data_IF_446622907483
#
_entry.id   IF_446622907483
#
_cell.length_a   1.000
_cell.length_b   1.000
_cell.length_c   1.000
_cell.angle_alpha   90.00
_cell.angle_beta   90.00
_cell.angle_gamma   90.00
#
_symmetry.space_group_name_H-M   'P 1'
#
loop_
_entity.id
_entity.type
_entity.pdbx_description
1 polymer ?
#
# COMPACT_ATOMS: atom_id res chain seq x y z
N UNK A 1 6.62 13.58 -1.66
CA UNK A 1 7.13 12.55 -0.85
C UNK A 1 7.66 11.56 -1.84
N UNK A 2 8.93 10.86 -1.92
CA UNK A 2 9.53 9.61 -2.98
C UNK A 2 8.84 8.48 -2.76
N UNK A 3 8.18 7.97 -2.92
CA UNK A 3 8.00 6.21 -3.00
C UNK A 3 9.18 5.51 -2.45
N UNK A 4 8.74 4.26 -1.26
CA UNK A 4 9.44 3.42 -0.79
C UNK A 4 10.08 2.53 -1.10
N UNK A 5 8.51 1.82 -2.03
CA UNK A 5 7.99 0.54 -2.08
C UNK A 5 9.12 0.42 -3.49
N UNK A 6 10.17 -0.38 -3.62
CA UNK A 6 10.64 -0.77 -5.15
C UNK A 6 9.20 -1.18 -6.22
N UNK A 7 9.95 -0.42 -7.26
CA UNK A 7 8.86 -0.49 -8.38
C UNK A 7 8.37 -1.36 -8.76
N UNK A 8 9.26 -2.78 -8.65
CA UNK A 8 8.20 -3.93 -9.21
C UNK A 8 7.04 -4.26 -8.35
N UNK A 9 7.12 -4.12 -7.16
CA UNK A 9 5.98 -4.63 -6.27
C UNK A 9 4.62 -3.94 -6.65
N UNK A 10 4.35 -2.79 -7.97
CA UNK A 10 3.27 -2.29 -8.41
C UNK A 10 3.17 -3.26 -9.76
N UNK A 11 3.96 -4.58 -9.60
CA UNK A 11 3.52 -5.41 -11.21
C UNK A 11 2.23 -6.29 -11.07
N UNK A 12 1.29 -6.12 -12.24
CA UNK A 12 0.43 -6.39 -12.37
C UNK A 12 -0.04 -8.39 -11.79
N UNK A 13 0.47 -9.27 -11.53
CA UNK A 13 0.80 -10.45 -10.96
C UNK A 13 0.64 -10.12 -9.78
N UNK A 14 1.01 -9.32 -9.23
CA UNK A 14 1.01 -8.65 -7.40
C UNK A 14 -0.33 -7.39 -7.06
N UNK A 15 -0.43 -6.91 -8.11
CA UNK A 15 -1.55 -5.57 -7.69
C UNK A 15 -2.93 -6.14 -8.20
N UNK A 16 -3.05 -7.29 -9.50
CA UNK A 16 -4.28 -8.02 -10.04
C UNK A 16 -4.41 -6.96 -10.83
N UNK A 17 -3.76 -5.96 -11.43
CA UNK A 17 -4.20 -4.57 -11.98
C UNK A 17 -3.04 -4.32 -13.00
N UNK A 18 -3.57 -3.76 -13.93
CA UNK A 18 -3.28 -3.76 -15.68
C UNK A 18 -2.20 -2.68 -15.74
N UNK A 19 -0.93 -1.69 -15.83
CA UNK A 19 -0.38 -0.33 -15.50
C UNK A 19 -1.36 0.62 -15.81
N UNK A 20 -2.38 0.50 -16.72
CA UNK A 20 -2.87 1.81 -17.04
C UNK A 20 -4.35 2.00 -15.74
N UNK A 21 -4.69 0.61 -15.32
CA UNK A 21 -5.70 0.59 -14.63
C UNK A 21 -4.66 1.18 -12.95
N UNK A 22 -4.05 0.70 -12.79
CA UNK A 22 -3.42 1.23 -11.65
C UNK A 22 -3.02 2.65 -11.58
N UNK A 23 -2.39 2.93 -12.88
CA UNK A 23 -1.81 4.76 -13.18
C UNK A 23 -3.33 5.32 -12.86
N UNK A 24 -4.74 4.96 -13.40
CA UNK A 24 -5.79 5.74 -13.34
C UNK A 24 -6.55 5.08 -11.61
N UNK A 25 -6.52 4.23 -11.00
CA UNK A 25 -6.41 4.39 -9.60
C UNK A 25 -5.59 5.36 -8.96
N UNK A 26 -4.55 5.23 -9.33
CA UNK A 26 -3.91 6.49 -8.60
C UNK A 26 -3.90 7.58 -8.14
N UNK A 27 -4.22 7.98 -9.63
CA UNK A 27 -5.23 9.47 -10.04
C UNK A 27 -6.09 9.68 -9.37
N UNK A 28 -6.74 8.42 -8.95
CA UNK A 28 -8.27 8.70 -8.41
C UNK A 28 -8.55 8.93 -6.93
N UNK A 29 -7.26 8.12 -6.16
CA UNK A 29 -6.81 8.16 -5.03
C UNK A 29 -6.43 9.82 -4.66
N UNK A 30 -5.68 9.79 -5.56
CA UNK A 30 -4.86 11.24 -5.37
C UNK A 30 -5.97 12.49 -4.88
N UNK A 31 -6.94 12.49 -6.11
CA UNK A 31 -8.08 13.27 -6.62
C UNK A 31 -8.61 13.33 -5.18
N UNK A 32 -8.98 11.96 -4.99
CA UNK A 32 -10.05 11.62 -3.35
C UNK A 32 -9.35 12.50 -2.54
N UNK A 33 -8.33 12.13 -2.02
CA UNK A 33 -7.32 12.56 -0.92
C UNK A 33 -7.07 14.20 -0.77
N UNK A 34 -6.87 14.84 -2.27
CA UNK A 34 -7.04 16.24 -2.08
C UNK A 34 -8.64 16.88 -1.58
N UNK A 35 -10.02 16.36 -2.27
CA UNK A 35 -11.01 17.07 -2.19
C UNK A 35 -11.59 16.29 -0.46
N UNK A 36 -11.04 14.91 0.24
CA UNK A 36 -11.29 15.04 1.33
C UNK A 36 -10.14 14.82 2.57
N UNK A 37 -9.34 15.95 2.59
CA UNK A 37 -8.06 15.83 3.24
C UNK A 37 -8.47 15.20 4.70
N UNK A 38 -7.33 14.60 5.52
CA UNK A 38 -7.85 13.76 6.56
C UNK A 38 -7.98 14.68 7.88
N UNK A 39 -9.37 14.54 8.56
CA UNK A 39 -9.60 15.64 9.67
C UNK A 39 -8.71 15.38 10.63
N UNK A 40 -7.90 16.77 10.51
CA UNK A 40 -6.59 16.57 11.93
C UNK A 40 -7.67 17.21 13.07
N UNK A 41 -8.09 16.44 14.13
CA UNK A 41 -8.65 16.79 15.09
C UNK A 41 -7.98 17.52 16.30
N UNK A 42 -7.43 18.96 16.05
CA UNK A 42 -6.57 19.56 17.60
C UNK A 42 -7.02 18.73 19.03
N UNK A 43 -5.86 18.74 19.42
CA UNK A 43 -5.91 18.38 20.80
C UNK A 43 -6.07 16.40 21.26
N UNK A 44 -6.20 16.13 20.47
CA UNK A 44 -5.99 14.64 20.58
C UNK A 44 -4.74 14.44 19.81
N UNK A 45 -3.84 14.04 20.72
CA UNK A 45 -2.47 13.54 20.73
C UNK A 45 -2.59 12.33 20.48
N UNK A 46 -2.64 11.72 19.00
CA UNK A 46 -2.20 10.20 18.61
C UNK A 46 -0.85 10.30 18.53
N UNK A 47 -0.04 9.96 19.62
CA UNK A 47 1.55 10.05 19.89
C UNK A 47 2.24 10.41 18.19
N UNK A 48 3.00 11.71 18.25
CA UNK A 48 4.24 12.25 16.93
C UNK A 48 3.52 11.98 15.70
N UNK A 49 2.78 12.18 14.70
CA UNK A 49 3.32 11.97 13.87
C UNK A 49 2.35 13.32 12.84
N UNK A 50 2.28 14.25 13.03
CA UNK A 50 1.54 15.42 12.61
C UNK A 50 1.15 15.65 11.27
N UNK A 51 -0.35 14.93 10.43
CA UNK A 51 -0.44 15.74 9.11
C UNK A 51 -0.01 15.01 8.13
N UNK A 52 1.03 14.52 8.03
CA UNK A 52 1.47 13.55 6.90
C UNK A 52 0.96 12.21 6.60
N UNK A 53 1.01 11.46 6.05
CA UNK A 53 1.21 9.94 6.15
C UNK A 53 3.04 10.10 5.63
N UNK A 54 3.66 9.09 5.98
CA UNK A 54 4.77 9.04 5.42
C UNK A 54 5.15 8.68 3.88
N UNK A 55 3.80 8.31 3.76
CA UNK A 55 3.95 7.22 2.60
C UNK A 55 3.54 7.80 1.27
N UNK A 56 3.95 8.03 -0.07
CA UNK A 56 3.63 8.18 -1.12
C UNK A 56 2.10 7.65 -1.16
N UNK A 57 1.07 8.33 -1.90
CA UNK A 57 0.05 7.74 -2.19
C UNK A 57 0.09 6.71 -2.93
N UNK A 58 0.98 6.21 -3.88
CA UNK A 58 1.20 4.70 -4.45
C UNK A 58 1.74 4.11 -3.35
N UNK A 59 2.39 4.52 -2.96
CA UNK A 59 2.94 3.35 -1.47
C UNK A 59 1.94 2.84 -0.72
N UNK A 60 0.76 3.76 -0.20
CA UNK A 60 -0.15 4.03 0.25
C UNK A 60 -1.32 3.13 -0.35
N UNK A 61 -1.66 2.84 -1.42
CA UNK A 61 -2.19 2.01 -2.18
C UNK A 61 -1.51 0.87 -2.36
N UNK A 62 -0.39 0.94 -2.63
CA UNK A 62 0.11 -0.50 -2.93
C UNK A 62 0.75 -1.43 -1.53
N UNK A 63 0.99 -0.93 -0.46
CA UNK A 63 0.43 -1.76 0.77
C UNK A 63 -1.07 -2.23 1.37
N UNK A 64 -1.68 -1.57 0.74
CA UNK A 64 -3.16 -2.17 0.99
C UNK A 64 -3.34 -2.93 0.04
N UNK A 65 -3.37 -2.73 -1.35
CA UNK A 65 -3.48 -4.08 -2.10
C UNK A 65 -2.51 -5.26 -1.74
N UNK A 66 -1.60 -5.23 -1.18
CA UNK A 66 -0.64 -6.65 -1.03
C UNK A 66 -1.00 -6.66 0.16
N UNK A 67 -1.61 -6.51 1.12
CA UNK A 67 -1.90 -6.93 2.60
C UNK A 67 -3.24 -7.09 1.45
N UNK A 68 -4.55 -7.05 1.40
CA UNK A 68 -5.81 -7.26 0.95
C UNK A 68 -5.65 -8.40 0.33
N UNK A 69 -5.10 -8.68 -0.61
CA UNK A 69 -4.28 -9.59 -1.76
C UNK A 69 -4.02 -10.95 -1.21
N UNK A 70 -2.77 -10.62 -0.86
CA UNK A 70 -2.41 -11.59 -0.37
C UNK A 70 -2.04 -12.32 1.08
N UNK A 71 -2.75 -11.34 2.19
CA UNK A 71 -3.08 -11.75 3.62
C UNK A 71 -2.01 -11.47 4.32
N UNK A 72 -1.00 -10.64 3.98
CA UNK A 72 0.14 -10.24 4.20
C UNK A 72 0.39 -9.97 5.29
N UNK A 73 1.21 -10.15 5.88
CA UNK A 73 1.84 -9.49 7.53
C UNK A 73 2.46 -8.36 7.41
N UNK A 74 1.96 -7.24 8.23
CA UNK A 74 2.40 -6.17 8.27
C UNK A 74 3.90 -5.62 8.37
N UNK A 75 4.79 -6.98 8.52
CA UNK A 75 5.78 -6.69 9.28
C UNK A 75 6.68 -7.01 7.84
N UNK A 76 6.51 -8.01 7.25
CA UNK A 76 6.53 -8.09 5.82
C UNK A 76 6.63 -7.17 5.00
N UNK A 77 5.76 -6.17 4.40
CA UNK A 77 5.80 -5.24 3.97
C UNK A 77 6.84 -4.25 4.83
N UNK A 78 6.41 -3.75 5.82
CA UNK A 78 7.80 -3.02 6.84
C UNK A 78 9.29 -3.10 6.19
N UNK A 79 9.33 -4.12 6.06
CA UNK A 79 10.75 -4.61 5.84
C UNK A 79 10.98 -4.11 4.11
N UNK A 80 10.34 -4.38 3.40
CA UNK A 80 10.63 -4.06 2.04
C UNK A 80 10.11 -2.98 1.36
N UNK A 81 9.04 -2.14 2.26
CA UNK A 81 9.31 -0.57 2.38
C UNK A 81 10.46 0.34 3.15
N UNK A 82 10.99 -0.26 3.83
CA UNK A 82 11.75 0.15 4.66
C UNK A 82 11.62 1.06 5.88
N UNK A 83 10.31 0.62 6.39
CA UNK A 83 9.41 1.55 6.75
C UNK A 83 9.19 0.72 8.44
N UNK A 84 8.48 1.33 9.32
CA UNK A 84 7.79 0.58 10.80
C UNK A 84 6.24 0.15 10.47
N UNK A 85 6.52 -1.41 11.18
CA UNK A 85 4.85 -2.17 10.79
C UNK A 85 3.82 -0.93 11.35
N UNK A 86 3.63 -0.13 12.33
CA UNK A 86 3.09 0.53 12.50
C UNK A 86 2.50 1.84 11.71
N UNK A 87 3.70 2.20 10.63
CA UNK A 87 3.25 3.02 9.63
C UNK A 87 2.45 2.13 8.74
N UNK A 88 2.84 0.84 8.32
CA UNK A 88 2.33 0.11 7.05
C UNK A 88 1.03 -0.05 7.86
N UNK A 89 0.49 -0.33 9.22
CA UNK A 89 -1.15 -0.51 9.30
C UNK A 89 -1.65 0.50 9.45
N UNK A 90 -1.00 1.93 10.00
CA UNK A 90 -2.06 3.07 9.56
C UNK A 90 -2.15 3.12 8.25
N UNK A 91 -1.34 3.03 7.14
CA UNK A 91 -1.50 3.70 5.89
C UNK A 91 -2.47 2.28 5.18
N UNK A 92 -3.31 0.91 5.71
CA UNK A 92 -4.00 0.08 5.43
C UNK A 92 -4.79 0.60 6.17
N UNK A 93 -5.13 1.19 7.47
CA UNK A 93 -6.12 1.39 7.71
C UNK A 93 -6.95 2.56 7.54
N UNK A 94 -5.95 3.36 6.90
CA UNK A 94 -6.46 4.76 6.05
C UNK A 94 -6.68 4.77 4.69
N UNK A 95 -6.12 3.75 3.85
CA UNK A 95 -6.71 3.41 2.53
C UNK A 95 -7.53 2.79 2.00
N UNK A 96 -7.62 1.88 3.13
CA UNK A 96 -9.08 1.33 3.01
C UNK A 96 -10.16 1.48 2.85
N UNK A 97 -10.64 2.55 3.92
CA UNK A 97 -11.78 2.74 3.77
C UNK A 97 -11.85 4.25 2.04
N UNK A 98 -10.91 4.57 2.12
CA UNK A 98 -10.83 5.51 0.51
C UNK A 98 -10.76 4.83 -0.98
N UNK A 99 -10.20 3.64 -0.69
CA UNK A 99 -10.31 2.20 -1.60
C UNK A 99 -11.76 1.99 -2.09
N UNK A 100 -12.51 1.81 -0.79
CA UNK A 100 -13.53 1.35 -0.62
C UNK A 100 -14.87 2.15 -1.34
N UNK A 101 -14.80 3.67 -0.78
CA UNK A 101 -15.16 4.50 -1.52
C UNK A 101 -15.39 5.60 -2.55
N UNK A 102 -14.05 4.88 -3.16
CA UNK A 102 -13.79 4.56 -4.87
C UNK A 102 -14.19 3.48 -5.87
N UNK A 103 -14.97 3.09 -4.98
CA UNK A 103 -15.79 1.20 -5.36
C UNK A 103 -14.32 0.72 -5.79
N UNK A 104 -13.36 0.68 -5.39
CA UNK A 104 -12.37 -0.16 -5.99
C UNK A 104 -12.20 -1.69 -4.83
N UNK A 105 -12.89 -2.35 -5.07
CA UNK A 105 -12.09 -3.80 -3.89
C UNK A 105 -11.20 -4.33 -4.67
N UNK A 106 -10.30 -4.73 -3.55
CA UNK A 106 -9.36 -5.29 -3.74
C UNK A 106 -9.86 -6.75 -3.89
N UNK A 107 -9.30 -7.52 -4.92
CA UNK A 107 -9.78 -9.07 -5.53
C UNK A 107 -8.44 -10.11 -4.15
N UNK A 108 -8.56 -11.15 -3.72
CA UNK A 108 -7.79 -11.84 -3.20
C UNK A 108 -7.16 -13.08 -3.65
N UNK A 109 -5.96 -12.89 -3.44
CA UNK A 109 -5.13 -14.01 -4.34
C UNK A 109 -5.21 -15.82 -3.45
N UNK A 110 -5.32 -16.40 -4.88
CA UNK A 110 -5.69 -17.67 -4.41
C UNK A 110 -4.95 -18.50 -3.31
N UNK A 111 -3.72 -17.53 -2.75
CA UNK A 111 -2.84 -18.07 -1.75
C UNK A 111 -2.55 -16.98 -0.78
N UNK A 112 -1.82 -17.10 0.23
CA UNK A 112 -1.20 -16.76 1.44
C UNK A 112 0.20 -16.46 0.79
N UNK A 113 0.32 -15.23 1.25
CA UNK A 113 2.61 -14.76 0.91
C UNK A 113 2.87 -14.54 2.31
N UNK A 114 3.75 -15.14 2.84
CA UNK A 114 4.37 -14.93 4.02
C UNK A 114 5.71 -14.76 4.00
N UNK A 115 6.37 -14.43 2.96
CA UNK A 115 8.01 -14.14 2.23
C UNK A 115 8.29 -12.76 1.46
N UNK A 116 8.99 -12.06 1.24
CA UNK A 116 9.73 -11.12 0.49
C UNK A 116 10.46 -12.03 -1.23
N UNK A 117 10.40 -13.51 -1.26
CA UNK A 117 11.09 -14.10 -2.35
C UNK A 117 10.06 -14.86 -2.22
N UNK A 118 8.87 -14.94 -2.37
CA UNK A 118 7.02 -15.19 -2.76
C UNK A 118 6.67 -13.91 -3.49
N UNK A 119 6.93 -13.15 -2.73
CA UNK A 119 6.28 -12.02 -3.66
C UNK A 119 7.65 -11.57 -4.87
N UNK A 120 8.87 -11.66 -4.87
CA UNK A 120 9.53 -11.61 -5.86
C UNK A 120 9.44 -12.57 -7.04
N UNK A 121 9.41 -13.96 -6.53
CA UNK A 121 8.42 -15.01 -7.65
C UNK A 121 7.61 -14.64 -8.57
N UNK A 122 6.19 -14.34 -7.70
CA UNK A 122 5.07 -14.02 -8.38
C UNK A 122 5.51 -12.82 -9.54
N UNK A 123 6.12 -11.52 -9.14
CA UNK A 123 6.15 -10.82 -10.38
C UNK A 123 7.46 -11.41 -10.98
N UNK A 124 7.88 -12.22 -11.08
CA UNK A 124 9.12 -13.14 -11.87
C UNK A 124 10.07 -12.00 -11.90
N UNK A 125 10.41 -11.59 -10.39
CA UNK A 125 11.82 -10.79 -10.34
C UNK A 125 12.36 -11.95 -9.68
N UNK A 126 13.75 -11.94 -9.93
CA UNK A 126 15.12 -12.54 -9.09
C UNK A 126 14.83 -12.18 -7.74
N UNK A 127 14.74 -13.24 -6.43
CA UNK A 127 15.08 -13.22 -5.64
C UNK A 127 16.54 -12.22 -5.05
N UNK A 128 16.29 -11.19 -4.13
CA UNK A 128 17.78 -10.83 -3.77
C UNK A 128 18.95 -11.88 -3.59
N UNK A 129 19.95 -12.17 -4.08
CA UNK A 129 21.02 -12.93 -3.57
C UNK A 129 20.99 -12.49 -1.50
N UNK A 130 21.38 -13.81 -1.07
CA UNK A 130 21.44 -13.72 0.48
C UNK A 130 22.98 -13.05 0.34
#
# INVERSE_FOLDING_TARGET
MGDKAPAWLAHPSLTGLEPAAWADLLERYTRYRTDHPPVVIPGRHRGGNTGTSLLSASDQVLATVLTKRWSLQQATLATLFGVSKARIGRAVRETTPDLDALGHTVTAGAIKVTSHDQLAAIAGQRPPSP
#
